data_IF_925227787726
#
_entry.id   IF_925227787726
#
_cell.length_a   1.000
_cell.length_b   1.000
_cell.length_c   1.000
_cell.angle_alpha   90.00
_cell.angle_beta   90.00
_cell.angle_gamma   90.00
#
_symmetry.space_group_name_H-M   'P 1'
#
loop_
_entity.id
_entity.type
_entity.pdbx_description
1 polymer ?
#
# COMPACT_ATOMS: atom_id res chain seq x y z
N UNK A 1 -13.66 -41.95 17.24
CA UNK A 1 -12.46 -42.52 16.56
C UNK A 1 -12.56 -41.92 15.30
N UNK A 2 -12.12 -41.17 14.58
CA UNK A 2 -12.84 -40.65 13.22
C UNK A 2 -11.59 -41.39 12.21
N UNK A 3 -12.24 -41.94 11.23
CA UNK A 3 -12.09 -43.12 9.97
C UNK A 3 -10.84 -42.85 9.36
N UNK A 4 -9.77 -43.33 9.06
CA UNK A 4 -8.88 -43.27 8.51
C UNK A 4 -8.97 -42.42 6.90
N UNK A 5 -10.12 -42.48 6.32
CA UNK A 5 -9.95 -41.15 5.20
C UNK A 5 -10.51 -40.22 5.91
N UNK A 6 -11.02 -39.63 6.85
CA UNK A 6 -11.61 -38.44 7.43
C UNK A 6 -9.58 -37.95 8.24
N UNK A 7 -9.23 -38.47 8.24
CA UNK A 7 -7.78 -38.39 8.92
C UNK A 7 -6.91 -37.78 7.50
N UNK A 8 -7.29 -38.12 6.59
CA UNK A 8 -6.16 -38.46 5.43
C UNK A 8 -6.88 -36.89 4.49
N UNK A 9 -8.16 -36.60 4.69
CA UNK A 9 -8.75 -35.39 3.90
C UNK A 9 -8.46 -34.22 4.81
N UNK A 10 -8.66 -34.35 6.21
CA UNK A 10 -8.01 -33.02 7.27
C UNK A 10 -6.49 -33.05 7.14
N UNK A 11 -5.98 -33.68 6.52
CA UNK A 11 -4.61 -33.37 6.48
C UNK A 11 -4.17 -32.73 5.38
N UNK A 12 -4.59 -33.20 3.97
CA UNK A 12 -4.91 -32.70 2.97
C UNK A 12 -5.68 -31.40 3.20
N UNK A 13 -6.28 -30.81 3.14
CA UNK A 13 -7.08 -29.21 3.55
C UNK A 13 -6.18 -28.82 4.80
N UNK A 14 -5.37 -28.84 5.66
CA UNK A 14 -4.73 -28.29 6.04
C UNK A 14 -3.29 -27.62 5.57
N UNK A 15 -3.19 -28.90 4.49
CA UNK A 15 -1.67 -28.43 3.93
C UNK A 15 -2.00 -27.43 2.46
N UNK A 16 -3.80 -27.71 2.10
CA UNK A 16 -4.28 -26.95 0.98
C UNK A 16 -3.77 -25.47 1.42
N UNK A 17 -4.65 -25.22 3.00
CA UNK A 17 -4.90 -24.12 3.93
C UNK A 17 -3.14 -23.23 3.40
N UNK A 18 -2.14 -24.17 4.03
CA UNK A 18 -0.72 -23.84 4.41
C UNK A 18 -0.44 -23.33 3.36
N UNK A 19 -0.51 -23.65 1.91
CA UNK A 19 0.02 -23.16 0.92
C UNK A 19 -0.79 -22.18 0.05
N UNK A 20 -2.01 -22.11 -0.01
CA UNK A 20 -2.94 -21.50 -0.05
C UNK A 20 -2.01 -19.89 0.42
N UNK A 21 -2.04 -20.16 1.88
CA UNK A 21 -1.59 -19.28 2.59
C UNK A 21 -0.34 -18.30 2.18
N UNK A 22 0.43 -19.14 2.04
CA UNK A 22 2.20 -19.37 1.71
C UNK A 22 2.12 -18.34 0.23
N UNK A 23 1.24 -18.82 -1.09
CA UNK A 23 0.97 -18.06 -1.98
C UNK A 23 0.54 -16.75 -2.09
N UNK A 24 -0.66 -16.48 -1.35
CA UNK A 24 -0.69 -15.17 -0.67
C UNK A 24 -0.33 -13.66 -0.56
N UNK A 25 0.83 -14.61 0.74
CA UNK A 25 1.86 -14.03 1.25
C UNK A 25 2.71 -13.41 0.02
N UNK A 26 3.48 -14.35 -0.42
CA UNK A 26 4.63 -13.93 -1.55
C UNK A 26 4.09 -12.74 -2.41
N UNK A 27 2.29 -13.21 -3.11
CA UNK A 27 2.03 -12.47 -4.19
C UNK A 27 1.77 -10.88 -3.82
N UNK A 28 0.97 -10.89 -1.84
CA UNK A 28 1.29 -9.52 -1.79
C UNK A 28 2.14 -8.75 -1.40
N UNK A 29 3.45 -9.68 -1.01
CA UNK A 29 5.13 -8.85 -1.32
C UNK A 29 5.51 -8.65 -2.20
N UNK A 30 4.84 -9.30 -2.98
CA UNK A 30 5.56 -9.17 -5.03
C UNK A 30 4.69 -7.42 -5.15
N UNK A 31 3.24 -7.56 -5.05
CA UNK A 31 2.42 -6.86 -5.34
C UNK A 31 2.67 -5.37 -4.73
N UNK A 32 2.82 -5.12 -3.16
CA UNK A 32 3.64 -4.21 -2.78
C UNK A 32 5.16 -3.79 -3.31
N UNK A 33 5.67 -4.64 -3.73
CA UNK A 33 6.96 -3.56 -4.34
C UNK A 33 6.48 -3.25 -5.32
N UNK A 34 6.04 -3.88 -6.22
CA UNK A 34 5.32 -3.45 -8.17
C UNK A 34 4.79 -2.05 -7.69
N UNK A 35 3.97 -1.89 -6.73
CA UNK A 35 3.23 -0.92 -6.67
C UNK A 35 4.09 0.64 -6.13
N UNK A 36 5.25 -0.15 -5.03
CA UNK A 36 5.76 1.17 -4.93
C UNK A 36 7.01 1.73 -5.79
N UNK A 37 7.47 0.55 -6.62
CA UNK A 37 8.17 1.15 -8.01
C UNK A 37 7.61 0.96 -9.48
N UNK A 38 7.65 0.08 -10.19
CA UNK A 38 7.67 -0.09 -11.65
C UNK A 38 6.10 0.66 -11.73
N UNK A 39 5.44 0.07 -11.02
CA UNK A 39 3.55 0.24 -11.11
C UNK A 39 2.91 1.63 -9.66
N UNK A 40 4.09 2.43 -9.59
CA UNK A 40 3.47 3.65 -9.00
C UNK A 40 2.69 4.26 -9.60
N UNK A 41 1.22 4.66 -9.51
CA UNK A 41 0.75 5.66 -9.16
C UNK A 41 0.85 6.82 -9.65
N UNK A 42 0.88 7.65 -11.04
CA UNK A 42 1.44 8.74 -11.85
C UNK A 42 0.63 9.72 -12.14
N UNK A 43 -0.36 10.38 -11.54
CA UNK A 43 -1.29 11.47 -11.70
C UNK A 43 -0.71 12.57 -12.01
N UNK A 44 -1.52 13.36 -13.23
CA UNK A 44 -1.14 14.79 -12.98
C UNK A 44 -1.66 15.73 -12.35
N UNK A 45 -1.49 17.08 -11.94
CA UNK A 45 -1.69 18.02 -10.97
C UNK A 45 -2.43 18.72 -12.05
N UNK A 46 -2.23 18.77 -12.94
CA UNK A 46 -3.43 19.99 -14.04
C UNK A 46 -3.97 19.35 -15.67
N UNK A 47 -5.37 18.81 -15.12
CA UNK A 47 -6.08 18.48 -16.07
C UNK A 47 -7.66 19.00 -15.31
N UNK A 48 -7.91 20.07 -16.32
CA UNK A 48 -9.20 20.71 -16.43
C UNK A 48 -10.55 19.81 -16.86
N UNK A 49 -9.80 18.12 -16.44
CA UNK A 49 -10.41 17.11 -16.88
C UNK A 49 -10.78 15.78 -16.05
N UNK A 50 -11.94 15.32 -15.85
CA UNK A 50 -11.40 13.78 -15.35
C UNK A 50 -10.57 12.93 -15.08
N UNK A 51 -9.44 12.44 -13.88
CA UNK A 51 -8.65 11.58 -13.80
C UNK A 51 -9.18 10.50 -14.63
N UNK A 52 -8.23 10.03 -15.87
CA UNK A 52 -8.38 8.94 -16.19
C UNK A 52 -7.46 7.81 -15.37
N UNK A 53 -8.17 6.57 -14.85
CA UNK A 53 -7.65 5.59 -14.63
C UNK A 53 -7.55 4.34 -14.47
N UNK A 54 -6.99 3.47 -15.19
CA UNK A 54 -6.87 2.11 -15.33
C UNK A 54 -7.49 1.44 -14.80
N UNK A 55 -7.63 0.20 -14.57
CA UNK A 55 -8.65 -0.90 -13.74
C UNK A 55 -7.36 -1.06 -12.52
N UNK A 56 -6.60 -1.94 -12.96
CA UNK A 56 -5.87 -1.81 -12.33
C UNK A 56 -4.80 -0.84 -10.91
N UNK A 57 -5.14 0.34 -11.44
CA UNK A 57 -4.70 1.69 -10.48
C UNK A 57 -5.49 1.62 -9.53
N UNK A 58 -7.26 1.51 -9.86
CA UNK A 58 -8.44 1.47 -9.20
C UNK A 58 -8.07 0.45 -8.00
N UNK A 59 -7.79 -0.89 -8.43
CA UNK A 59 -7.54 -1.51 -7.42
C UNK A 59 -6.69 -1.48 -7.01
N UNK A 60 -5.17 -0.81 -7.15
CA UNK A 60 -3.75 -0.26 -6.35
C UNK A 60 -4.71 0.45 -5.68
N UNK A 61 -5.64 0.98 -5.33
CA UNK A 61 -6.25 2.16 -4.67
C UNK A 61 -6.70 1.99 -3.64
N UNK A 62 -7.91 1.08 -3.77
CA UNK A 62 -8.34 0.12 -3.26
C UNK A 62 -8.33 -0.61 -2.47
N UNK A 63 -8.46 -0.89 -0.66
CA UNK A 63 -8.46 -1.60 0.43
C UNK A 63 -7.35 -1.02 0.95
N UNK A 64 -6.92 0.19 1.37
CA UNK A 64 -5.21 0.76 1.70
C UNK A 64 -6.39 2.44 2.50
N UNK A 65 -5.45 2.05 3.66
CA UNK A 65 -5.91 2.71 4.38
C UNK A 65 -5.45 4.62 4.25
N UNK A 66 -4.35 4.68 3.53
CA UNK A 66 -3.98 5.94 3.75
C UNK A 66 -2.90 6.17 1.84
N UNK A 67 -3.56 7.15 1.02
CA UNK A 67 -1.90 7.70 0.16
C UNK A 67 -0.98 7.83 1.04
N UNK A 68 0.33 7.74 0.22
CA UNK A 68 1.32 8.58 0.47
C UNK A 68 1.88 8.55 -0.79
N UNK A 69 2.01 10.61 -1.08
CA UNK A 69 2.78 11.17 -1.87
C UNK A 69 3.75 11.96 -1.37
N UNK A 70 4.48 10.96 -3.07
CA UNK A 70 5.97 11.27 -3.02
C UNK A 70 6.20 12.85 -3.83
N UNK A 71 6.76 13.53 -3.14
CA UNK A 71 7.52 14.86 -3.90
C UNK A 71 8.95 14.06 -4.75
N UNK A 72 8.04 15.07 -5.77
CA UNK A 72 9.76 14.42 -7.11
C UNK A 72 10.84 15.27 -6.33
N UNK A 73 11.79 14.25 -6.66
CA UNK A 73 13.15 14.93 -6.36
C UNK A 73 14.62 14.06 -6.91
N UNK A 74 15.39 13.89 -6.36
CA UNK A 74 16.25 12.86 -6.83
C UNK A 74 16.33 11.74 -5.88
N UNK A 75 16.32 10.93 -6.76
CA UNK A 75 15.98 9.45 -5.68
C UNK A 75 15.12 8.56 -5.25
N UNK A 76 13.80 9.39 -6.05
CA UNK A 76 12.53 9.06 -5.58
C UNK A 76 12.09 7.54 -5.53
N UNK A 77 12.35 6.65 -6.57
CA UNK A 77 12.27 5.71 -6.74
C UNK A 77 12.81 4.48 -5.21
N UNK A 78 13.92 5.53 -5.37
CA UNK A 78 14.90 4.67 -4.22
C UNK A 78 13.84 4.60 -2.96
N UNK A 79 13.76 5.45 -2.58
CA UNK A 79 13.00 6.63 -1.12
C UNK A 79 11.76 5.62 -1.18
N UNK A 80 11.00 5.44 -2.38
CA UNK A 80 9.72 4.46 -2.01
C UNK A 80 10.27 3.03 -1.77
N UNK A 81 11.35 2.38 -2.37
CA UNK A 81 11.10 1.00 -1.77
C UNK A 81 11.95 0.85 -0.67
N UNK A 82 12.75 2.05 -0.12
CA UNK A 82 13.01 1.81 1.68
C UNK A 82 12.14 2.25 2.66
N UNK A 83 10.60 3.26 2.15
CA UNK A 83 9.45 3.28 2.80
C UNK A 83 8.71 2.10 2.42
N UNK A 84 8.63 1.46 1.49
CA UNK A 84 7.85 0.24 1.10
C UNK A 84 8.22 -1.15 2.51
N UNK A 85 9.59 -1.17 2.43
CA UNK A 85 10.30 -1.99 2.86
C UNK A 85 10.30 -1.82 4.64
N UNK A 86 10.14 -0.72 4.74
CA UNK A 86 9.90 -0.43 6.15
C UNK A 86 8.52 -0.38 6.80
N UNK A 87 7.53 0.21 5.75
CA UNK A 87 6.33 -0.33 6.29
C UNK A 87 5.73 -1.95 6.01
N UNK A 88 6.01 -2.40 5.20
CA UNK A 88 5.41 -3.94 4.74
C UNK A 88 6.25 -4.80 6.40
N UNK A 89 7.15 -4.60 6.82
CA UNK A 89 8.10 -5.18 7.76
C UNK A 89 7.40 -5.03 9.08
N UNK A 90 6.10 -4.06 9.14
CA UNK A 90 6.14 -3.21 10.48
C UNK A 90 4.16 -3.67 10.58
N UNK A 91 4.30 -3.34 9.35
CA UNK A 91 2.34 -3.93 9.23
C UNK A 91 2.35 -5.49 8.86
N UNK A 92 2.78 -6.03 8.19
CA UNK A 92 2.76 -7.57 7.93
C UNK A 92 3.12 -8.37 9.07
N UNK A 93 2.12 -9.38 9.51
CA UNK A 93 2.19 -10.23 10.54
C UNK A 93 1.75 -11.97 9.79
N UNK A 94 3.00 -12.64 9.88
CA UNK A 94 3.16 -14.16 9.40
C UNK A 94 1.73 -14.95 9.30
N UNK A 95 1.15 -15.23 8.49
CA UNK A 95 -0.34 -15.52 8.74
C UNK A 95 -1.38 -15.03 9.52
N UNK A 96 -1.11 -14.02 10.41
CA UNK A 96 -1.81 -13.21 10.62
C UNK A 96 -2.72 -11.75 9.74
N UNK A 97 -2.09 -11.19 9.42
CA UNK A 97 -2.50 -10.10 8.48
C UNK A 97 -3.34 -10.97 7.10
N UNK A 98 -4.52 -10.14 7.54
CA UNK A 98 -5.58 -10.62 6.34
C UNK A 98 -4.87 -9.68 4.71
N UNK A 99 -5.07 -10.63 4.05
CA UNK A 99 -4.04 -9.23 2.55
C UNK A 99 -5.08 -10.03 1.64
N UNK A 100 -6.39 -10.67 1.38
CA UNK A 100 -7.25 -10.77 0.16
C UNK A 100 -7.84 -9.28 0.33
N UNK A 101 -7.38 -9.28 -1.60
CA UNK A 101 -7.59 -8.28 -2.27
C UNK A 101 -6.93 -7.25 -2.22
N UNK A 102 -5.45 -7.29 -2.07
CA UNK A 102 -4.35 -6.54 -1.89
C UNK A 102 -4.70 -5.62 -1.36
N UNK A 103 -5.18 -5.78 0.41
CA UNK A 103 -4.85 -5.25 0.98
C UNK A 103 -3.48 -5.04 1.85
N UNK A 104 -3.29 -3.85 2.05
CA UNK A 104 -1.98 -3.22 2.57
C UNK A 104 -2.15 -1.91 2.75
N UNK A 105 -1.55 -1.47 4.04
CA UNK A 105 -1.49 -0.11 5.04
C UNK A 105 -1.29 1.10 3.98
N UNK A 106 -0.41 1.33 3.16
CA UNK A 106 -0.21 2.67 2.21
C UNK A 106 -0.63 2.11 0.97
N UNK A 107 -1.10 3.68 -0.14
CA UNK A 107 -0.73 3.28 -1.69
C UNK A 107 0.39 4.45 -1.99
N UNK A 108 1.32 4.25 -2.79
CA UNK A 108 2.02 5.36 -3.33
C UNK A 108 1.96 5.76 -3.96
N UNK A 109 1.44 7.72 -4.28
CA UNK A 109 1.81 8.00 -5.63
C UNK A 109 2.39 9.32 -5.70
N UNK A 110 2.96 9.24 -6.95
CA UNK A 110 3.59 9.96 -7.36
C UNK A 110 3.51 11.12 -8.21
N UNK A 111 2.84 12.40 -7.82
CA UNK A 111 2.29 13.30 -8.51
C UNK A 111 3.11 13.79 -9.89
N UNK A 112 2.70 14.25 -10.95
CA UNK A 112 3.27 14.93 -12.10
C UNK A 112 2.94 16.26 -12.43
N UNK A 113 3.87 16.78 -12.84
CA UNK A 113 3.93 18.59 -12.75
C UNK A 113 4.20 18.85 -11.50
N UNK A 114 4.47 18.53 -10.39
CA UNK A 114 5.26 19.36 -9.21
C UNK A 114 7.05 19.99 -9.92
N UNK A 115 6.80 20.95 -9.40
CA UNK A 115 8.62 21.45 -9.57
C UNK A 115 9.76 19.98 -9.15
N UNK A 116 10.71 19.73 -9.23
CA UNK A 116 11.81 18.90 -8.66
C UNK A 116 12.77 20.27 -7.87
N UNK A 117 11.68 20.49 -6.50
CA UNK A 117 12.36 21.45 -5.46
C UNK A 117 13.05 19.92 -4.15
N UNK A 118 14.24 20.32 -4.36
CA UNK A 118 14.15 19.30 -2.56
C UNK A 118 14.22 20.27 -1.52
N UNK A 119 12.71 20.72 -1.12
CA UNK A 119 12.84 21.52 -0.05
C UNK A 119 11.62 20.62 0.45
N UNK A 120 11.01 21.75 1.68
CA UNK A 120 9.71 21.49 1.86
C UNK A 120 8.52 21.30 1.32
N UNK A 121 7.12 21.27 0.91
CA UNK A 121 6.15 21.48 0.40
C UNK A 121 6.01 22.34 0.86
N UNK A 122 5.66 23.43 -0.18
CA UNK A 122 5.09 24.77 0.07
C UNK A 122 3.64 24.48 0.67
N UNK A 123 2.80 25.74 1.18
CA UNK A 123 1.24 25.24 1.29
C UNK A 123 0.36 25.26 -0.23
N UNK A 124 1.29 25.82 -1.04
CA UNK A 124 0.10 25.72 -2.63
C UNK A 124 0.43 24.38 -3.03
N UNK A 125 1.45 23.71 -2.68
CA UNK A 125 1.86 21.92 -2.80
C UNK A 125 1.04 21.51 -2.44
N UNK A 126 1.00 21.54 -0.85
CA UNK A 126 0.12 20.97 -0.29
C UNK A 126 -1.37 20.61 -0.60
N UNK A 127 -2.24 22.05 -0.88
CA UNK A 127 -2.99 22.50 -1.47
C UNK A 127 -3.77 21.54 -2.86
N UNK A 128 -2.73 21.82 -3.79
CA UNK A 128 -2.81 20.59 -4.54
C UNK A 128 -2.94 19.24 -4.88
N UNK A 129 -2.32 18.77 -3.68
CA UNK A 129 -2.38 17.54 -3.47
C UNK A 129 -3.85 17.18 -2.72
N UNK A 130 -4.36 18.15 -1.60
CA UNK A 130 -5.31 17.66 -1.13
C UNK A 130 -6.60 17.70 -2.74
N UNK A 131 -6.44 18.90 -3.24
CA UNK A 131 -6.99 18.93 -4.70
C UNK A 131 -7.12 17.47 -5.56
N UNK A 132 -6.13 16.88 -5.51
CA UNK A 132 -5.56 15.76 -6.18
C UNK A 132 -6.62 14.46 -5.54
N UNK A 133 -6.06 14.36 -4.43
CA UNK A 133 -6.94 13.06 -3.36
C UNK A 133 -8.04 12.93 -3.55
N UNK A 134 -8.74 14.16 -3.72
CA UNK A 134 -10.53 14.33 -3.56
C UNK A 134 -10.40 13.85 -4.99
N UNK A 135 -9.99 14.34 -6.02
CA UNK A 135 -10.23 13.73 -7.73
C UNK A 135 -9.78 12.83 -7.67
N UNK A 136 -8.67 11.73 -7.01
CA UNK A 136 -8.86 10.39 -7.51
C UNK A 136 -10.07 9.36 -6.49
N UNK A 137 -10.30 10.03 -5.47
CA UNK A 137 -12.07 9.46 -4.77
C UNK A 137 -12.89 9.17 -5.57
N UNK A 138 -12.83 10.68 -6.05
CA UNK A 138 -14.10 10.95 -6.55
C UNK A 138 -13.73 9.87 -7.95
N UNK A 139 -13.25 10.09 -8.98
CA UNK A 139 -12.48 9.03 -10.01
C UNK A 139 -13.12 7.26 -9.75
N UNK A 140 -12.31 7.19 -8.59
CA UNK A 140 -12.85 5.59 -7.61
C UNK A 140 -14.02 5.44 -8.00
N UNK A 141 -14.79 6.38 -7.08
CA UNK A 141 -16.18 6.19 -6.44
C UNK A 141 -17.09 5.81 -7.86
N UNK A 142 -16.73 6.91 -8.80
CA UNK A 142 -17.50 7.37 -10.25
C UNK A 142 -17.28 6.09 -10.50
N UNK A 143 -16.29 5.13 -11.18
CA UNK A 143 -15.81 4.34 -11.92
C UNK A 143 -16.60 3.07 -11.34
N UNK A 144 -16.20 2.88 -9.86
CA UNK A 144 -17.28 1.88 -8.78
C UNK A 144 -18.59 1.43 -9.60
N UNK A 145 -19.16 3.13 -9.59
CA UNK A 145 -20.35 3.23 -10.10
C UNK A 145 -20.85 2.66 -11.63
N UNK A 146 -20.39 3.20 -12.76
CA UNK A 146 -20.13 2.45 -13.61
C UNK A 146 -19.97 1.10 -14.19
N UNK A 147 -18.98 0.62 -12.92
CA UNK A 147 -18.64 -1.26 -13.34
C UNK A 147 -20.16 -1.73 -12.38
N UNK A 148 -20.83 -1.22 -11.41
CA UNK A 148 -22.20 -2.10 -11.19
C UNK A 148 -23.30 -1.97 -12.29
N UNK A 149 -23.20 -0.35 -12.93
CA UNK A 149 -24.25 -0.56 -13.89
C UNK A 149 -23.81 -1.08 -15.62
N UNK A 150 -22.66 -1.44 -15.96
CA UNK A 150 -22.17 -1.86 -17.15
C UNK A 150 -22.82 -3.92 -16.68
N UNK A 151 -22.48 -4.62 -15.61
CA UNK A 151 -22.59 -5.73 -14.78
C UNK A 151 -24.44 -5.55 -15.38
N UNK A 152 -25.15 -4.27 -14.55
CA UNK A 152 -26.42 -4.47 -14.63
C UNK A 152 -26.93 -4.72 -16.18
N UNK A 153 -26.40 -4.35 -16.76
CA UNK A 153 -26.48 -4.07 -18.24
C UNK A 153 -26.55 -5.39 -19.37
N UNK A 154 -25.21 -6.24 -18.60
CA UNK A 154 -25.17 -7.34 -19.25
C UNK A 154 -24.02 -7.40 -20.85
N UNK A 155 -23.68 -5.88 -20.89
CA UNK A 155 -22.71 -5.12 -22.11
C UNK A 155 -21.40 -5.02 -21.70
N UNK A 156 -20.29 -5.25 -21.85
CA UNK A 156 -18.80 -5.41 -21.56
C UNK A 156 -18.07 -6.25 -21.71
N UNK A 157 -16.65 -6.38 -21.84
CA UNK A 157 -15.86 -7.19 -21.30
C UNK A 157 -15.34 -7.33 -20.13
N UNK A 158 -15.98 -8.69 -19.75
CA UNK A 158 -15.43 -9.35 -18.60
C UNK A 158 -14.02 -9.19 -18.05
N UNK A 159 -13.06 -7.67 -17.31
CA UNK A 159 -12.46 -8.21 -16.71
C UNK A 159 -12.51 -8.11 -15.38
N UNK A 160 -11.81 -8.96 -14.57
CA UNK A 160 -11.68 -9.38 -13.16
C UNK A 160 -12.08 -8.19 -11.99
N UNK A 161 -11.15 -7.10 -12.55
CA UNK A 161 -12.00 -6.08 -11.48
C UNK A 161 -13.13 -5.72 -11.45
N UNK A 162 -13.95 -5.36 -13.16
CA UNK A 162 -15.15 -5.06 -12.44
C UNK A 162 -16.01 -6.13 -12.51
N UNK A 163 -15.85 -7.60 -12.61
CA UNK A 163 -16.78 -8.49 -12.10
C UNK A 163 -16.94 -8.03 -10.40
N UNK A 164 -15.53 -8.44 -10.03
CA UNK A 164 -15.33 -8.05 -8.49
C UNK A 164 -15.12 -6.76 -8.13
N UNK A 165 -15.80 -5.57 -8.49
CA UNK A 165 -15.74 -4.12 -7.93
C UNK A 165 -16.00 -3.77 -6.61
N UNK A 166 -17.16 -4.95 -6.02
CA UNK A 166 -17.67 -4.60 -4.46
C UNK A 166 -17.06 -4.95 -3.83
N UNK A 167 -15.63 -5.59 -3.75
CA UNK A 167 -14.53 -6.44 -3.09
C UNK A 167 -13.08 -5.20 -3.00
N UNK A 168 -13.31 -4.78 -4.03
CA UNK A 168 -12.22 -3.51 -4.31
C UNK A 168 -12.94 -1.99 -3.60
N UNK A 169 -12.84 -1.85 -2.30
CA UNK A 169 -13.54 -0.49 -1.20
C UNK A 169 -12.40 0.34 -0.80
N UNK A 170 -12.87 1.64 -1.61
CA UNK A 170 -12.22 2.65 -1.09
C UNK A 170 -12.57 2.82 0.61
N UNK A 171 -11.42 2.93 0.96
CA UNK A 171 -11.55 3.34 2.64
C UNK A 171 -11.40 4.52 2.82
N UNK A 172 -12.61 4.99 4.01
CA UNK A 172 -13.07 6.44 4.62
C UNK A 172 -11.59 6.71 4.90
N UNK A 173 -10.37 5.95 5.39
CA UNK A 173 -9.63 6.55 5.99
C UNK A 173 -8.96 7.21 4.51
N UNK A 174 -8.59 6.55 3.87
CA UNK A 174 -7.65 6.82 2.48
C UNK A 174 -8.28 8.27 1.86
N UNK A 175 -9.49 8.67 2.13
CA UNK A 175 -9.90 9.65 1.75
C UNK A 175 -9.54 10.95 2.24
N UNK A 176 -9.73 10.66 3.89
CA UNK A 176 -9.19 11.56 5.62
C UNK A 176 -8.20 11.97 5.80
N UNK A 177 -7.34 10.99 5.60
CA UNK A 177 -5.96 11.73 5.83
C UNK A 177 -4.70 11.32 4.80
N UNK A 178 -3.25 11.81 4.69
CA UNK A 178 -2.36 11.62 3.85
C UNK A 178 -1.77 11.94 4.21
N UNK A 179 -0.53 10.95 3.59
CA UNK A 179 1.45 10.83 4.40
C UNK A 179 1.98 11.77 2.96
N UNK A 180 2.57 12.89 3.16
CA UNK A 180 3.90 13.54 2.28
C UNK A 180 5.07 13.26 2.51
N UNK A 181 5.02 12.87 1.87
CA UNK A 181 7.08 12.57 1.53
C UNK A 181 7.74 13.59 0.95
N UNK A 182 8.57 14.31 1.55
CA UNK A 182 9.48 15.32 0.68
C UNK A 182 11.15 14.36 0.72
N UNK A 183 11.32 14.01 -0.16
CA UNK A 183 13.20 13.27 -0.52
C UNK A 183 14.10 14.06 -0.21
N UNK A 184 13.77 15.67 0.22
CA UNK A 184 14.74 16.46 0.23
C UNK A 184 15.28 16.02 1.68
N UNK A 185 14.39 15.39 2.72
CA UNK A 185 14.67 15.19 4.27
C UNK A 185 15.32 13.52 4.11
N UNK A 186 15.15 12.89 3.08
CA UNK A 186 15.93 11.67 3.12
C UNK A 186 17.50 12.08 3.21
N UNK A 187 18.12 11.12 4.00
CA UNK A 187 20.08 11.04 4.45
C UNK A 187 20.05 9.76 3.68
N UNK A 188 19.74 9.23 2.68
CA UNK A 188 20.06 8.05 2.36
C UNK A 188 19.91 6.62 3.29
N UNK A 189 19.23 6.50 4.07
CA UNK A 189 18.80 5.77 5.73
C UNK A 189 18.30 4.78 4.74
N UNK A 190 18.85 2.96 5.23
CA UNK A 190 17.76 1.88 4.33
C UNK A 190 16.67 1.69 5.12
N UNK A 191 15.81 0.81 4.68
CA UNK A 191 14.46 0.37 5.46
C UNK A 191 14.38 -0.31 7.10
N UNK A 192 15.92 -0.23 7.63
CA UNK A 192 16.39 -0.58 9.17
C UNK A 192 16.01 0.58 10.36
N UNK A 193 16.44 2.11 9.27
CA UNK A 193 16.78 3.20 9.82
C UNK A 193 15.97 4.66 9.54
N UNK A 194 14.99 3.84 8.34
CA UNK A 194 14.32 5.69 7.60
C UNK A 194 12.88 5.77 8.59
N UNK A 195 12.54 5.29 9.61
CA UNK A 195 11.27 5.53 10.33
C UNK A 195 11.93 6.67 11.11
N UNK A 196 13.16 7.77 11.34
CA UNK A 196 13.18 8.47 11.66
C UNK A 196 13.18 9.54 10.84
N UNK A 197 12.89 9.40 8.85
CA UNK A 197 12.82 10.15 8.22
C UNK A 197 11.25 11.28 8.59
N UNK A 198 11.35 12.91 8.20
CA UNK A 198 10.41 13.88 8.61
C UNK A 198 9.44 13.90 7.41
N UNK A 199 8.07 13.29 7.57
CA UNK A 199 6.81 13.49 6.88
C UNK A 199 5.76 14.27 7.34
N UNK A 200 4.96 14.76 6.33
CA UNK A 200 3.54 15.14 7.07
C UNK A 200 2.79 14.16 6.66
N UNK A 201 1.82 14.55 8.19
CA UNK A 201 0.60 13.85 7.63
C UNK A 201 -0.60 15.28 8.51
N UNK A 202 -1.24 15.12 6.70
CA UNK A 202 -2.28 15.99 6.88
C UNK A 202 -3.63 15.20 6.46
N UNK A 203 -4.88 16.20 7.14
CA UNK A 203 -6.23 16.08 6.89
C UNK A 203 -6.76 16.36 5.88
N UNK A 204 -7.53 15.79 5.32
CA UNK A 204 -7.84 15.78 4.04
C UNK A 204 -9.25 17.24 3.95
N UNK A 205 -10.36 16.87 5.46
CA UNK A 205 -11.63 17.27 5.98
C UNK A 205 -12.66 16.11 5.60
N UNK A 206 -12.41 15.37 4.05
CA UNK A 206 -12.73 14.37 3.80
C UNK A 206 -13.19 12.78 5.43
N UNK A 207 -14.48 13.53 6.10
CA UNK A 207 -14.32 12.56 7.39
C UNK A 207 -15.43 11.55 7.23
N UNK A 208 -16.11 11.69 6.30
CA UNK A 208 -17.30 10.78 6.06
C UNK A 208 -17.26 9.36 6.33
N UNK A 209 -18.25 9.12 7.04
CA UNK A 209 -18.09 7.38 7.67
C UNK A 209 -17.07 7.11 8.29
N UNK A 210 -16.30 7.53 8.93
CA UNK A 210 -15.40 7.56 9.82
C UNK A 210 -15.67 7.12 11.09
N UNK A 211 -15.54 6.20 12.19
CA UNK A 211 -16.10 5.52 13.06
C UNK A 211 -16.04 6.96 14.21
N UNK A 212 -14.82 7.92 14.12
CA UNK A 212 -14.66 9.06 14.69
C UNK A 212 -14.00 10.38 14.04
N UNK A 213 -13.94 11.51 14.44
CA UNK A 213 -13.37 12.53 14.08
C UNK A 213 -11.73 12.42 14.15
N UNK A 214 -10.77 12.85 13.30
CA UNK A 214 -9.44 12.77 13.42
C UNK A 214 -8.97 13.64 13.69
N UNK A 215 -7.94 13.62 14.88
CA UNK A 215 -6.93 14.66 15.84
C UNK A 215 -6.13 14.17 15.57
N UNK A 216 -5.07 15.01 16.07
CA UNK A 216 -3.39 14.84 16.41
C UNK A 216 -3.30 14.70 17.44
N UNK A 217 -4.42 14.71 18.99
CA UNK A 217 -3.78 14.94 20.41
C UNK A 217 -3.20 13.43 20.66
N UNK A 218 -3.45 12.58 20.22
CA UNK A 218 -2.86 11.38 20.48
C UNK A 218 -1.12 11.20 20.39
N UNK A 219 -0.93 12.27 19.41
CA UNK A 219 0.43 11.94 18.93
C UNK A 219 1.25 13.79 19.05
N UNK A 220 0.27 14.38 20.32
CA UNK A 220 0.78 15.85 20.17
C UNK A 220 2.35 15.88 20.83
N UNK A 221 3.12 14.90 21.38
CA UNK A 221 4.38 15.40 21.84
C UNK A 221 5.32 14.48 20.76
N UNK A 222 4.67 13.94 19.96
CA UNK A 222 5.87 13.60 19.04
C UNK A 222 5.78 14.63 17.59
N UNK A 223 5.27 15.34 17.50
CA UNK A 223 4.75 16.94 16.40
C UNK A 223 5.90 17.07 16.64
N UNK A 224 6.75 17.26 15.28
CA UNK A 224 8.06 17.99 15.08
C UNK A 224 7.64 19.47 15.07
N UNK A 225 6.65 19.81 14.25
CA UNK A 225 6.22 21.14 13.80
C UNK A 225 4.85 20.97 13.22
N UNK A 226 4.21 22.10 13.44
CA UNK A 226 2.67 22.21 12.48
C UNK A 226 2.72 23.07 11.29
N UNK A 227 2.00 22.36 10.14
CA UNK A 227 1.58 23.53 8.90
C UNK A 227 0.38 24.17 9.50
N UNK A 228 0.88 25.12 9.22
CA UNK A 228 0.03 26.36 8.85
C UNK A 228 -0.09 27.00 7.26
N UNK A 229 -1.33 27.17 7.41
CA UNK A 229 -2.06 27.83 6.01
C UNK A 229 -2.92 26.71 5.58
N UNK A 230 -2.78 25.46 6.17
CA UNK A 230 -4.13 24.56 5.55
C UNK A 230 -5.20 24.83 6.53
N UNK A 231 -6.55 25.17 5.74
CA UNK A 231 -7.53 24.89 6.81
C UNK A 231 -7.83 23.46 7.56
N UNK A 232 -7.91 22.49 6.93
CA UNK A 232 -7.81 20.99 7.55
C UNK A 232 -7.63 20.87 8.44
N UNK A 233 -5.93 21.43 8.54
CA UNK A 233 -4.79 21.14 9.75
C UNK A 233 -3.87 19.70 9.18
N UNK A 234 -2.49 19.96 9.34
CA UNK A 234 -1.39 18.85 9.37
C UNK A 234 -0.28 19.26 9.89
N UNK A 235 1.04 17.76 10.10
CA UNK A 235 1.71 18.55 11.24
C UNK A 235 3.10 17.91 10.61
N UNK A 236 3.92 17.74 11.14
CA UNK A 236 5.19 17.14 10.69
C UNK A 236 6.08 16.12 11.56
N UNK A 237 6.04 15.10 11.39
CA UNK A 237 6.26 13.90 12.04
C UNK A 237 7.22 13.39 11.56
N UNK A 238 7.28 12.01 12.43
CA UNK A 238 8.54 11.32 11.81
C UNK A 238 8.17 10.23 11.29
N UNK A 239 8.60 8.98 10.37
CA UNK A 239 7.84 8.41 9.19
C UNK A 239 7.12 7.33 10.45
N UNK A 240 7.84 6.40 11.28
CA UNK A 240 6.92 5.71 12.49
C UNK A 240 6.11 6.02 13.12
N UNK A 241 6.15 7.42 13.41
CA UNK A 241 4.91 8.10 14.05
C UNK A 241 3.80 7.79 13.06
N UNK A 242 3.62 8.32 11.48
CA UNK A 242 2.87 8.63 10.84
C UNK A 242 2.00 7.25 10.44
N UNK A 243 3.06 5.64 10.45
CA UNK A 243 2.65 4.66 10.36
C UNK A 243 1.93 3.97 11.35
N UNK A 244 2.44 4.25 12.34
CA UNK A 244 2.03 3.83 13.49
C UNK A 244 0.59 4.25 13.67
N UNK A 245 0.59 5.83 13.51
CA UNK A 245 -0.86 6.59 13.83
C UNK A 245 -2.08 6.34 12.84
N UNK A 246 -1.14 5.70 11.77
CA UNK A 246 -2.83 5.22 10.33
C UNK A 246 -2.63 4.09 10.99
N UNK A 247 -2.40 3.42 11.35
CA UNK A 247 -2.55 1.80 12.21
C UNK A 247 -3.47 1.22 12.88
N UNK A 248 -3.05 2.74 14.12
CA UNK A 248 -3.82 2.65 15.06
C UNK A 248 -5.13 3.28 14.63
N UNK A 249 -5.45 4.30 13.07
CA UNK A 249 -6.39 4.86 13.12
C UNK A 249 -7.42 2.72 12.08
N UNK A 250 -6.25 2.61 11.66
CA UNK A 250 -6.74 1.45 11.00
C UNK A 250 -7.79 0.62 11.83
N UNK A 251 -7.22 0.19 12.89
CA UNK A 251 -7.33 -0.91 13.95
C UNK A 251 -8.92 -0.08 14.67
N UNK A 252 -8.81 0.81 15.00
CA UNK A 252 -10.19 1.48 15.36
C UNK A 252 -11.25 1.08 14.32
N UNK A 253 -11.29 1.74 13.13
CA UNK A 253 -12.17 1.37 12.04
C UNK A 253 -12.71 0.01 12.00
N UNK A 254 -11.89 -0.79 11.83
CA UNK A 254 -11.81 -2.22 12.25
C UNK A 254 -12.69 -2.51 13.50
N UNK A 255 -12.39 -2.15 14.59
CA UNK A 255 -13.09 -2.42 15.73
C UNK A 255 -14.35 -2.06 15.79
N UNK A 256 -14.81 -1.00 14.56
CA UNK A 256 -15.98 -0.82 14.74
C UNK A 256 -17.01 -1.23 13.23
N UNK A 257 -16.67 -1.05 12.15
CA UNK A 257 -16.62 -1.68 11.34
C UNK A 257 -16.33 -3.03 10.35
N UNK A 258 -15.52 -3.47 11.39
CA UNK A 258 -15.42 -5.17 10.60
C UNK A 258 -13.75 -4.68 9.57
N UNK A 259 -13.08 -5.90 9.20
CA UNK A 259 -12.48 -5.48 8.03
C UNK A 259 -13.37 -5.25 6.57
N UNK A 260 -12.75 -4.72 5.80
CA UNK A 260 -13.42 -4.67 4.66
C UNK A 260 -12.36 -4.54 3.78
N UNK A 261 -12.82 -5.39 2.54
CA UNK A 261 -14.01 -5.75 1.91
C UNK A 261 -13.82 -7.04 3.26
N UNK A 262 -15.16 -7.68 3.54
CA UNK A 262 -15.60 -8.84 4.41
C UNK A 262 -14.97 -10.09 4.06
N UNK A 263 -13.72 -10.58 4.75
CA UNK A 263 -13.00 -11.41 4.05
C UNK A 263 -14.06 -12.75 3.59
N UNK A 264 -15.00 -13.22 4.67
CA UNK A 264 -16.23 -13.76 4.33
C UNK A 264 -16.68 -14.26 2.57
N UNK A 265 -17.04 -13.07 2.94
CA UNK A 265 -18.00 -12.57 1.21
C UNK A 265 -16.72 -12.64 -0.04
N UNK A 266 -16.11 -12.15 0.07
CA UNK A 266 -14.77 -11.62 -0.66
C UNK A 266 -14.50 -12.60 -0.65
N UNK A 267 -14.49 -14.08 -0.49
CA UNK A 267 -13.06 -15.34 -0.58
C UNK A 267 -12.88 -15.84 -2.58
N UNK A 268 -12.12 -16.16 -2.84
CA UNK A 268 -11.81 -16.64 -4.46
C UNK A 268 -11.34 -18.03 -3.68
N UNK A 269 -12.13 -18.73 -4.28
CA UNK A 269 -11.65 -20.30 -4.79
C UNK A 269 -11.07 -19.96 -5.98
N UNK A 270 -9.67 -21.03 -5.45
CA UNK A 270 -8.20 -21.47 -6.66
C UNK A 270 -8.51 -22.60 -6.84
N UNK A 271 -9.64 -22.83 -8.12
CA UNK A 271 -9.41 -24.34 -8.65
C UNK A 271 -8.37 -25.29 -8.85
N UNK A 272 -7.21 -24.35 -9.49
CA UNK A 272 -6.33 -25.30 -9.67
C UNK A 272 -5.11 -25.44 -8.18
N UNK A 273 -5.20 -24.71 -7.21
CA UNK A 273 -5.04 -25.39 -5.83
C UNK A 273 -5.29 -26.14 -5.54
N UNK A 274 -7.06 -26.10 -5.39
CA UNK A 274 -7.58 -27.62 -4.95
C UNK A 274 -7.43 -28.70 -5.72
N UNK A 275 -6.72 -28.35 -7.00
CA UNK A 275 -6.73 -29.99 -7.61
C UNK A 275 -5.21 -30.09 -7.32
N UNK A 276 -4.58 -29.27 -7.35
CA UNK A 276 -2.90 -29.32 -6.83
C UNK A 276 -3.05 -30.59 -5.66
N UNK A 277 -3.84 -29.91 -4.90
CA UNK A 277 -4.10 -30.36 -3.27
C UNK A 277 -4.85 -31.92 -3.40
N UNK A 278 -5.41 -32.85 -4.31
CA UNK A 278 -6.32 -33.05 -4.25
C UNK A 278 -7.27 -32.95 -3.58
N UNK A 279 -8.03 -32.03 -3.57
CA UNK A 279 -9.60 -31.53 -2.95
C UNK A 279 -10.24 -31.71 -4.04
N UNK A 280 -11.61 -32.62 -3.82
CA UNK A 280 -12.54 -32.55 -4.88
C UNK A 280 -13.43 -31.22 -5.06
N UNK A 281 -14.46 -31.08 -5.96
CA UNK A 281 -15.03 -30.01 -6.37
C UNK A 281 -16.09 -30.45 -4.89
N UNK A 282 -16.52 -29.21 -4.55
CA UNK A 282 -17.94 -29.20 -3.15
C UNK A 282 -16.96 -29.28 -1.94
N UNK A 283 -16.24 -30.12 -2.18
CA UNK A 283 -15.85 -30.29 -0.30
C UNK A 283 -14.72 -29.27 -0.25
N UNK A 284 -15.00 -28.26 -0.71
CA UNK A 284 -14.25 -26.85 -0.25
C UNK A 284 -14.52 -26.33 1.18
N UNK A 285 -13.51 -26.21 1.98
CA UNK A 285 -13.50 -26.32 3.18
C UNK A 285 -12.07 -24.84 3.39
N UNK A 286 -12.02 -24.83 2.33
CA UNK A 286 -11.00 -23.07 1.78
C UNK A 286 -12.35 -22.26 1.99
N UNK A 287 -12.76 -21.41 2.96
CA UNK A 287 -13.62 -20.37 3.21
C UNK A 287 -13.21 -19.49 4.58
N UNK A 288 -12.98 -18.54 4.51
CA UNK A 288 -13.11 -17.44 5.28
C UNK A 288 -12.23 -16.36 5.01
N UNK A 289 -11.66 -15.58 6.41
CA UNK A 289 -10.24 -15.08 6.31
C UNK A 289 -9.18 -15.35 6.52
N UNK A 290 -8.44 -15.44 5.44
CA UNK A 290 -6.53 -16.21 4.96
C UNK A 290 -6.00 -16.04 6.31
N UNK A 291 -6.02 -15.13 7.03
CA UNK A 291 -5.66 -15.09 8.63
C UNK A 291 -5.91 -16.29 9.61
N UNK A 292 -6.92 -17.00 9.23
CA UNK A 292 -7.15 -18.22 10.23
C UNK A 292 -7.28 -19.56 9.47
N UNK A 293 -6.31 -19.45 8.46
CA UNK A 293 -5.78 -20.77 7.67
C UNK A 293 -4.77 -21.79 8.37
N UNK A 294 -3.84 -20.60 8.70
CA UNK A 294 -2.77 -21.38 9.56
C UNK A 294 -2.91 -21.29 10.78
N UNK A 295 -1.87 -22.47 11.52
CA UNK A 295 -2.37 -22.36 12.84
C UNK A 295 -0.13 -21.72 13.31
N UNK A 296 -0.73 -20.79 13.38
CA UNK A 296 0.64 -19.99 13.85
C UNK A 296 1.57 -20.56 15.15
N UNK A 297 1.22 -21.08 15.97
CA UNK A 297 2.02 -22.01 17.16
C UNK A 297 2.58 -22.82 16.46
N UNK A 298 2.03 -23.58 15.10
CA UNK A 298 3.14 -24.41 14.70
C UNK A 298 3.78 -24.12 13.49
N UNK A 299 3.33 -22.55 12.72
CA UNK A 299 4.42 -22.02 11.80
C UNK A 299 4.48 -20.68 12.10
N UNK A 300 5.20 -20.19 13.06
CA UNK A 300 5.39 -19.07 13.42
C UNK A 300 6.32 -17.75 12.76
N UNK A 301 7.09 -18.51 11.53
CA UNK A 301 7.66 -17.58 10.41
C UNK A 301 7.07 -17.46 9.36
N UNK A 302 7.54 -16.42 8.12
CA UNK A 302 7.28 -16.67 6.88
C UNK A 302 7.43 -18.21 6.14
N UNK A 303 6.43 -18.05 5.19
CA UNK A 303 6.39 -19.21 4.25
C UNK A 303 7.80 -19.30 3.51
N UNK A 304 8.58 -19.91 3.12
CA UNK A 304 10.08 -20.35 2.17
C UNK A 304 9.83 -19.11 1.10
N UNK A 305 8.56 -19.03 0.43
CA UNK A 305 8.65 -18.45 -0.86
C UNK A 305 8.29 -16.65 -0.33
N UNK A 306 7.52 -16.34 0.46
CA UNK A 306 7.29 -14.98 1.18
C UNK A 306 8.99 -14.49 1.69
N UNK A 307 9.25 -15.02 2.15
CA UNK A 307 11.16 -14.89 2.64
C UNK A 307 11.96 -14.65 1.65
N UNK A 308 11.78 -15.90 0.66
CA UNK A 308 12.71 -15.32 -0.95
C UNK A 308 12.67 -13.94 -1.69
N UNK A 309 11.08 -13.72 -1.42
CA UNK A 309 10.97 -12.62 -1.98
C UNK A 309 11.47 -11.03 -0.81
N UNK A 310 11.07 -11.47 0.14
CA UNK A 310 11.62 -9.99 1.35
C UNK A 310 12.84 -9.97 1.08
N UNK A 311 13.42 -11.73 0.87
CA UNK A 311 15.13 -11.25 0.62
C UNK A 311 15.30 -10.43 -0.83
N UNK A 312 14.34 -10.66 -1.63
CA UNK A 312 14.63 -9.97 -3.07
C UNK A 312 14.71 -9.06 -2.74
N UNK A 313 13.66 -8.57 -1.98
CA UNK A 313 12.99 -6.47 -1.98
C UNK A 313 14.76 -6.39 -1.09
N UNK A 314 14.97 -6.81 -0.21
CA UNK A 314 15.81 -6.45 0.60
C UNK A 314 17.65 -6.42 -0.38
N UNK A 315 17.47 -7.09 -1.38
CA UNK A 315 18.71 -6.82 -1.91
C UNK A 315 18.28 -6.09 -3.24
N UNK A 316 17.02 -5.37 -3.78
CA UNK A 316 16.78 -4.73 -4.58
C UNK A 316 17.35 -3.18 -3.48
N UNK A 317 16.51 -2.95 -2.56
CA UNK A 317 16.76 -1.76 -2.11
C UNK A 317 18.46 -1.38 -1.92
N UNK A 318 19.22 -2.58 -1.63
CA UNK A 318 20.87 -2.44 -1.22
C UNK A 318 21.32 -2.32 -2.92
N UNK A 319 21.22 -2.51 -3.70
CA UNK A 319 21.61 -2.71 -5.39
C UNK A 319 21.04 -1.02 -5.90
N UNK A 320 19.67 -0.98 -5.17
CA UNK A 320 19.21 0.73 -5.68
C UNK A 320 20.05 1.57 -5.08
N UNK A 321 20.67 2.07 -3.74
CA UNK A 321 21.91 2.47 -3.13
C UNK A 321 22.74 2.46 -3.64
N UNK A 322 23.34 1.24 -4.17
CA UNK A 322 25.03 1.19 -4.70
C UNK A 322 24.54 1.99 -6.25
N UNK A 323 23.28 1.50 -6.82
CA UNK A 323 23.67 2.57 -7.99
C UNK A 323 22.97 3.67 -7.91
N UNK A 324 22.44 4.37 -7.09
CA UNK A 324 22.82 5.65 -6.59
C UNK A 324 23.53 6.28 -6.18
N UNK A 325 24.72 5.82 -5.64
CA UNK A 325 25.79 6.38 -4.71
C UNK A 325 26.94 6.48 -6.05
N UNK A 326 26.89 5.38 -6.96
CA UNK A 326 27.73 5.19 -8.50
C UNK A 326 27.73 6.55 -9.16
N UNK A 327 26.13 6.67 -9.40
CA UNK A 327 25.48 8.53 -10.54
C UNK A 327 26.19 9.31 -9.42
N UNK A 328 25.85 9.64 -8.40
CA UNK A 328 26.32 10.68 -7.37
C UNK A 328 27.93 10.96 -7.81
N UNK A 329 28.97 9.91 -7.51
CA UNK A 329 30.12 9.63 -7.55
C UNK A 329 30.64 10.30 -8.72
N UNK A 330 30.03 9.81 -10.15
CA UNK A 330 30.26 9.94 -11.27
C UNK A 330 29.96 11.71 -11.55
N UNK A 331 28.56 11.91 -11.47
CA UNK A 331 28.25 13.25 -11.60
C UNK A 331 29.68 14.23 -11.04
N UNK A 332 29.58 14.06 -9.20
CA UNK A 332 31.42 14.85 -8.95
C UNK A 332 31.87 15.06 -9.52
N UNK A 333 32.59 13.89 -10.57
CA UNK A 333 33.86 13.60 -10.94
C UNK A 333 33.66 14.59 -12.33
N UNK A 334 32.59 14.75 -13.03
CA UNK A 334 32.47 15.40 -14.02
C UNK A 334 32.03 16.79 -13.83
N UNK A 335 31.86 17.17 -12.98
CA UNK A 335 31.73 18.49 -12.11
C UNK A 335 33.24 19.24 -11.81
N UNK A 336 34.30 18.24 -11.93
CA UNK A 336 35.12 18.88 -10.99
C UNK A 336 36.20 18.69 -12.53
N UNK A 337 36.22 17.38 -13.06
CA UNK A 337 36.68 17.78 -14.61
C UNK A 337 36.36 19.35 -15.65
N UNK A 338 35.02 19.83 -15.86
CA UNK A 338 34.55 21.00 -16.10
C UNK A 338 35.10 22.14 -15.39
N UNK A 339 35.43 21.73 -14.31
CA UNK A 339 36.26 23.27 -13.82
C UNK A 339 37.78 23.00 -13.61
N UNK A 340 37.99 22.26 -13.75
CA UNK A 340 40.05 22.23 -14.73
C UNK A 340 39.79 22.72 -16.07
N UNK A 341 39.17 22.66 -17.21
CA UNK A 341 38.89 22.69 -18.48
C UNK A 341 39.19 24.36 -18.84
N UNK A 342 38.11 25.18 -17.37
CA UNK A 342 37.93 26.57 -17.36
C UNK A 342 38.90 27.39 -16.74
N UNK A 343 39.97 27.05 -16.40
CA UNK A 343 41.19 27.40 -16.04
C UNK A 343 42.30 26.98 -16.81
#
# INVERSE_FOLDING_TARGET
MSSPQSRRTASSIELARLHYRAREEEYNRLRAFHQAGPRTYEPKLQQDGSLTMEHHQLAGICNKTAPIYCLPGSFDDHVRLVIQNYMYRRWFRPYRSELGWGRFLCKFINPVGLDKENAAPSTSTLKSLLCLNQSICETVTAQRTQYKQQLASGVGPFDEVVQDHEFYVLQPLFQAIMIVVSVAFYRKEDSSSVGRLPVYLVRTGLEDNLSAPITFDAISEKIISHLHGLGTGGVMVTLETAIDFVMDLEAREVAVFGIQPDPLKSWLTWPELLDECGIPPGEEHLHGPTSKFVDVNKFPGWSDLALKFDRMCSRRERNSFEAMEFLCNRSKLCLKENKRDSK
#
